data_IF_298659970483
#
_entry.id   IF_298659970483
#
_cell.length_a   1.000
_cell.length_b   1.000
_cell.length_c   1.000
_cell.angle_alpha   90.00
_cell.angle_beta   90.00
_cell.angle_gamma   90.00
#
_symmetry.space_group_name_H-M   'P 1'
#
loop_
_entity.id
_entity.type
_entity.pdbx_description
1 polymer ?
#
# COMPACT_ATOMS: atom_id res chain seq x y z
N UNK A 1 19.11 32.69 74.68
CA UNK A 1 20.36 32.85 73.47
C UNK A 1 19.54 31.75 72.25
N UNK A 2 18.33 31.29 72.54
CA UNK A 2 18.28 30.20 71.67
C UNK A 2 16.67 30.84 70.57
N UNK A 3 16.43 32.21 70.13
CA UNK A 3 15.71 32.36 69.22
C UNK A 3 16.16 31.91 67.62
N UNK A 4 17.00 32.73 67.76
CA UNK A 4 18.23 33.13 66.24
C UNK A 4 18.36 31.40 65.88
N UNK A 5 18.83 30.52 66.02
CA UNK A 5 18.68 28.72 65.67
C UNK A 5 17.43 28.62 65.23
N UNK A 6 16.43 29.11 66.31
CA UNK A 6 15.15 28.14 65.70
C UNK A 6 14.43 29.07 64.70
N UNK A 7 14.34 30.57 64.43
CA UNK A 7 14.22 30.81 63.07
C UNK A 7 14.84 30.52 61.72
N UNK A 8 16.15 30.24 61.84
CA UNK A 8 16.92 29.91 60.83
C UNK A 8 16.35 27.99 60.12
N UNK A 9 16.01 27.44 61.58
CA UNK A 9 15.34 26.17 61.22
C UNK A 9 13.80 26.36 60.49
N UNK A 10 13.23 27.00 60.89
CA UNK A 10 11.91 27.78 60.29
C UNK A 10 12.21 28.15 59.14
N UNK A 11 12.51 29.05 58.27
CA UNK A 11 13.14 29.56 57.51
C UNK A 11 13.78 28.68 56.63
N UNK A 12 14.44 27.85 57.06
CA UNK A 12 15.36 26.87 55.96
C UNK A 12 13.68 25.87 55.19
N UNK A 13 12.63 25.33 56.61
CA UNK A 13 11.59 24.42 56.34
C UNK A 13 11.20 24.90 55.56
N UNK A 14 10.07 26.91 55.43
CA UNK A 14 9.87 26.80 54.83
C UNK A 14 10.39 26.78 53.30
N UNK A 15 11.56 27.40 53.04
CA UNK A 15 12.52 27.45 52.21
C UNK A 15 12.52 25.87 50.91
N UNK A 16 12.37 25.26 51.90
CA UNK A 16 12.63 23.31 51.76
C UNK A 16 11.34 23.07 50.73
N UNK A 17 9.99 23.37 51.73
CA UNK A 17 8.85 23.33 51.56
C UNK A 17 8.41 23.86 49.71
N UNK A 18 8.99 25.46 50.12
CA UNK A 18 8.74 26.24 48.67
C UNK A 18 9.41 25.35 47.33
N UNK A 19 10.45 24.91 47.89
CA UNK A 19 11.39 24.20 46.36
C UNK A 19 10.83 23.05 46.21
N UNK A 20 10.07 22.02 47.35
CA UNK A 20 9.68 20.71 46.95
C UNK A 20 8.19 21.16 46.26
N UNK A 21 7.11 22.24 46.34
CA UNK A 21 5.98 22.10 45.67
C UNK A 21 6.09 22.77 44.23
N UNK A 22 7.63 23.87 44.09
CA UNK A 22 8.17 23.72 42.59
C UNK A 22 8.48 22.84 41.58
N UNK A 23 9.19 21.64 42.89
CA UNK A 23 9.84 20.14 42.22
C UNK A 23 8.49 20.01 41.50
N UNK A 24 7.73 19.16 42.48
CA UNK A 24 6.17 19.19 42.21
C UNK A 24 5.53 19.29 40.69
N UNK A 25 5.33 20.30 40.67
CA UNK A 25 4.51 21.18 39.49
C UNK A 25 5.39 21.14 38.38
N UNK A 26 6.86 20.90 38.38
CA UNK A 26 7.18 20.40 37.25
C UNK A 26 7.59 19.48 36.59
N UNK A 27 7.59 18.51 37.63
CA UNK A 27 7.18 16.87 37.32
C UNK A 27 6.18 16.14 36.89
N UNK A 28 4.83 17.31 37.44
CA UNK A 28 3.49 17.21 36.55
C UNK A 28 3.40 17.77 35.32
N UNK A 29 3.91 18.85 35.31
CA UNK A 29 3.56 19.48 33.92
C UNK A 29 4.82 18.49 33.33
N UNK A 30 5.57 18.31 33.45
CA UNK A 30 6.61 17.02 32.51
C UNK A 30 5.92 15.92 31.80
N UNK A 31 5.03 15.17 33.05
CA UNK A 31 4.54 14.70 32.53
C UNK A 31 3.03 14.11 32.06
N UNK A 32 2.40 16.10 32.58
CA UNK A 32 0.97 16.18 31.26
C UNK A 32 1.84 16.10 30.14
N UNK A 33 2.86 16.65 29.74
CA UNK A 33 3.17 16.95 28.70
C UNK A 33 3.63 15.25 27.67
N UNK A 34 4.65 14.94 28.23
CA UNK A 34 4.43 13.43 27.77
C UNK A 34 3.20 13.07 27.67
N UNK A 35 2.02 12.83 28.11
CA UNK A 35 0.98 12.47 28.18
C UNK A 35 0.24 12.39 26.93
N UNK A 36 0.23 14.03 26.86
CA UNK A 36 0.24 14.57 25.55
C UNK A 36 0.56 14.42 24.37
N UNK A 37 1.93 14.42 24.33
CA UNK A 37 2.40 13.83 23.33
C UNK A 37 2.27 12.46 22.59
N UNK A 38 2.49 11.75 23.52
CA UNK A 38 1.88 10.21 23.73
C UNK A 38 0.66 9.82 23.02
N UNK A 39 -0.49 10.63 23.30
CA UNK A 39 -2.25 10.47 23.21
C UNK A 39 -1.92 10.89 21.50
N UNK A 40 -1.18 12.04 21.13
CA UNK A 40 -1.37 12.68 20.24
C UNK A 40 -0.35 11.80 18.84
N UNK A 41 0.57 11.14 19.10
CA UNK A 41 1.35 10.38 18.53
C UNK A 41 0.44 8.89 17.87
N UNK A 42 -0.06 8.48 19.11
CA UNK A 42 -1.22 6.89 19.28
C UNK A 42 -2.43 7.24 18.16
N UNK A 43 -3.06 8.76 18.07
CA UNK A 43 -3.97 9.10 16.84
C UNK A 43 -3.77 9.05 16.05
N UNK A 44 -2.23 9.51 15.76
CA UNK A 44 -1.62 9.64 14.24
C UNK A 44 -1.40 8.52 13.79
N UNK A 45 -1.45 7.05 14.51
CA UNK A 45 -1.11 6.08 13.22
C UNK A 45 -2.01 5.16 12.68
N UNK A 46 -3.50 5.69 12.66
CA UNK A 46 -4.92 5.33 12.34
C UNK A 46 -4.69 5.30 11.07
N UNK A 47 -4.27 5.68 9.91
CA UNK A 47 -4.34 6.06 8.68
C UNK A 47 -3.12 5.03 7.98
N UNK A 48 -2.66 3.66 7.87
CA UNK A 48 -1.43 3.43 6.48
C UNK A 48 -2.56 2.17 6.25
N UNK A 49 -3.47 2.42 5.75
CA UNK A 49 -3.91 1.42 4.59
C UNK A 49 -3.52 1.00 3.52
N UNK A 50 -2.84 0.08 2.86
CA UNK A 50 -1.91 -0.21 1.88
C UNK A 50 -2.79 -0.24 0.68
N UNK A 51 -3.42 0.38 0.12
CA UNK A 51 -3.75 0.16 -1.14
C UNK A 51 -3.05 -0.21 -1.96
N UNK A 52 -3.42 -1.09 -2.81
CA UNK A 52 -3.19 -1.99 -3.97
C UNK A 52 -3.22 -0.98 -5.09
N UNK A 53 -2.84 0.85 -5.71
CA UNK A 53 -3.68 1.49 -6.39
C UNK A 53 -3.57 1.37 -8.40
N UNK A 54 -3.19 0.34 -8.18
CA UNK A 54 -3.03 -0.42 -9.69
C UNK A 54 -3.93 -1.78 -10.17
N UNK A 55 -4.74 -2.44 -9.71
CA UNK A 55 -5.26 -3.61 -9.75
C UNK A 55 -6.25 -3.08 -10.59
N UNK A 56 -7.36 -2.21 -9.99
CA UNK A 56 -8.41 -1.49 -11.17
C UNK A 56 -7.78 -1.22 -11.85
N UNK A 57 -6.56 -0.81 -12.14
CA UNK A 57 -6.29 -0.08 -13.96
C UNK A 57 -5.71 -1.10 -14.92
N UNK A 58 -6.45 -2.71 -14.71
CA UNK A 58 -6.59 -3.61 -15.53
C UNK A 58 -7.61 -3.93 -15.96
N UNK A 59 -7.78 -4.49 -16.87
CA UNK A 59 -8.93 -5.28 -17.34
C UNK A 59 -9.05 -6.54 -16.66
N UNK A 60 -10.34 -6.63 -15.84
CA UNK A 60 -10.05 -8.13 -14.71
C UNK A 60 -9.55 -8.01 -13.64
N UNK A 61 -8.78 -7.13 -13.29
CA UNK A 61 -7.70 -7.30 -12.51
C UNK A 61 -8.09 -7.34 -11.19
N UNK A 62 -9.18 -7.16 -10.67
CA UNK A 62 -9.77 -7.16 -9.18
C UNK A 62 -10.08 -8.88 -9.23
N UNK A 63 -11.15 -9.16 -10.45
CA UNK A 63 -11.01 -10.51 -10.73
C UNK A 63 -9.58 -11.60 -10.36
N UNK A 64 -8.91 -11.28 -10.85
CA UNK A 64 -7.18 -11.71 -10.75
C UNK A 64 -6.77 -11.57 -9.95
N UNK A 65 -6.64 -10.00 -9.12
CA UNK A 65 -6.19 -10.19 -7.80
C UNK A 65 -6.49 -11.43 -6.98
N UNK A 66 -7.91 -11.96 -7.20
CA UNK A 66 -8.63 -13.04 -6.11
C UNK A 66 -7.73 -14.21 -6.19
N UNK A 67 -6.88 -14.22 -7.46
CA UNK A 67 -6.17 -15.64 -6.88
C UNK A 67 -5.08 -15.75 -6.46
N UNK A 68 -4.59 -14.47 -5.85
CA UNK A 68 -2.96 -13.67 -5.05
C UNK A 68 -3.21 -12.64 -5.46
N UNK A 69 -1.73 -12.06 -4.62
CA UNK A 69 -1.30 -10.58 -4.09
C UNK A 69 0.06 -10.67 -5.36
N UNK A 70 -0.01 -11.49 -6.63
CA UNK A 70 1.01 -11.98 -7.44
C UNK A 70 1.12 -10.47 -8.81
N UNK A 71 -0.43 -10.80 -9.21
CA UNK A 71 -0.58 -10.85 -10.66
C UNK A 71 -0.09 -9.92 -11.52
N UNK A 72 -0.04 -8.65 -10.82
CA UNK A 72 0.17 -7.39 -11.27
C UNK A 72 1.42 -6.67 -11.33
N UNK A 73 2.49 -7.39 -10.67
CA UNK A 73 3.67 -6.82 -10.48
C UNK A 73 4.69 -7.09 -9.57
N UNK A 74 3.80 -7.86 -8.19
CA UNK A 74 5.32 -8.09 -7.42
C UNK A 74 5.30 -9.85 -7.58
N UNK A 75 6.66 -10.28 -6.83
CA UNK A 75 7.01 -11.69 -7.01
C UNK A 75 6.34 -12.45 -5.72
N UNK A 76 5.87 -11.46 -4.88
CA UNK A 76 5.99 -12.03 -3.78
C UNK A 76 4.36 -11.11 -3.32
N UNK A 77 3.85 -11.37 -2.12
CA UNK A 77 2.65 -10.54 -1.09
C UNK A 77 3.49 -9.66 -0.40
N UNK A 78 4.37 -9.31 -0.18
CA UNK A 78 5.14 -8.26 0.66
C UNK A 78 5.10 -7.32 0.10
N UNK A 79 4.63 -6.07 0.93
CA UNK A 79 4.66 -4.34 0.53
C UNK A 79 5.96 -4.11 -0.17
N UNK A 80 6.43 -3.72 -1.02
CA UNK A 80 7.39 -3.14 -1.81
C UNK A 80 8.45 -4.23 -2.23
N UNK A 81 8.35 -5.90 -2.32
CA UNK A 81 8.65 -6.93 -2.85
C UNK A 81 9.34 -6.44 -4.44
N UNK A 82 9.93 -7.48 -5.10
CA UNK A 82 10.22 -7.57 -6.43
C UNK A 82 9.59 -7.37 -7.45
N UNK A 83 9.86 -7.08 -8.18
CA UNK A 83 8.74 -6.77 -9.45
C UNK A 83 8.82 -7.85 -10.65
N UNK A 84 7.62 -8.54 -10.80
CA UNK A 84 7.51 -8.49 -12.94
C UNK A 84 7.99 -8.36 -13.27
N UNK A 85 7.90 -8.52 -14.93
CA UNK A 85 8.53 -7.40 -16.02
C UNK A 85 6.81 -6.76 -16.49
N UNK A 86 5.69 -7.72 -16.44
CA UNK A 86 4.40 -6.75 -16.31
C UNK A 86 4.67 -4.80 -15.72
N UNK A 87 5.03 -5.15 -14.16
CA UNK A 87 5.28 -3.98 -13.65
C UNK A 87 6.38 -2.88 -14.27
N UNK A 88 7.14 -3.38 -14.80
CA UNK A 88 7.74 -1.96 -15.48
C UNK A 88 7.42 -1.82 -16.66
N UNK A 89 6.99 -2.58 -17.17
CA UNK A 89 6.10 -2.24 -18.89
C UNK A 89 4.91 -1.56 -18.43
N UNK A 90 4.36 -1.75 -17.37
CA UNK A 90 3.14 -0.85 -16.84
C UNK A 90 3.68 0.62 -16.55
N UNK A 91 4.73 0.22 -15.78
CA UNK A 91 5.32 2.04 -15.43
C UNK A 91 5.90 2.76 -16.97
N UNK A 92 6.57 2.43 -17.72
CA UNK A 92 7.13 2.57 -19.11
C UNK A 92 6.27 3.33 -19.88
N UNK A 93 4.67 2.68 -19.91
CA UNK A 93 3.20 2.82 -19.89
C UNK A 93 2.93 4.03 -19.17
N UNK A 94 3.85 4.66 -18.16
CA UNK A 94 3.03 5.77 -17.25
C UNK A 94 2.21 5.23 -16.52
N UNK A 95 1.77 4.13 -15.91
CA UNK A 95 0.90 3.48 -15.08
C UNK A 95 -0.51 3.60 -15.72
N UNK A 96 -1.09 3.29 -17.00
CA UNK A 96 -2.08 3.88 -17.76
C UNK A 96 -2.36 2.51 -18.40
N UNK A 97 -3.49 1.82 -18.78
CA UNK A 97 -3.98 1.08 -19.53
C UNK A 97 -3.79 1.40 -21.30
N UNK A 98 -2.21 1.46 -21.86
CA UNK A 98 -2.58 2.00 -22.96
C UNK A 98 -2.31 0.75 -23.88
N UNK A 99 -2.79 1.02 -25.29
CA UNK A 99 -2.33 0.14 -26.55
C UNK A 99 -1.21 -0.48 -26.05
N UNK A 100 -0.16 0.12 -26.49
CA UNK A 100 0.86 -0.50 -26.29
C UNK A 100 1.65 -1.19 -25.65
N UNK A 101 1.03 -0.98 -23.83
CA UNK A 101 0.92 -1.87 -23.07
C UNK A 101 0.22 -3.01 -23.24
N UNK A 102 -1.01 -2.73 -23.33
CA UNK A 102 -2.03 -4.37 -23.50
C UNK A 102 -1.46 -5.19 -25.06
N UNK A 103 -1.21 -4.12 -25.51
CA UNK A 103 -0.08 -5.17 -26.97
C UNK A 103 1.31 -5.80 -26.51
N UNK A 104 1.98 -5.64 -24.86
CA UNK A 104 2.98 -6.07 -24.64
C UNK A 104 2.63 -7.59 -24.38
N UNK A 105 3.68 -8.55 -24.86
CA UNK A 105 4.05 -10.10 -24.30
C UNK A 105 4.74 -9.57 -22.82
N UNK A 106 4.52 -9.39 -21.55
CA UNK A 106 5.44 -9.11 -20.42
C UNK A 106 6.31 -10.82 -20.53
N UNK A 107 5.70 -11.35 -20.32
CA UNK A 107 6.39 -12.64 -19.77
C UNK A 107 6.87 -13.53 -20.69
N UNK A 108 6.76 -13.05 -22.01
CA UNK A 108 7.04 -14.43 -23.48
C UNK A 108 6.58 -15.09 -23.41
N UNK A 109 5.31 -15.65 -23.15
CA UNK A 109 4.79 -16.60 -23.70
C UNK A 109 4.13 -16.72 -24.80
N UNK A 110 4.05 -15.81 -26.06
CA UNK A 110 3.40 -15.09 -27.35
C UNK A 110 2.30 -14.75 -27.16
N UNK A 111 1.11 -14.38 -26.00
CA UNK A 111 0.01 -13.68 -25.62
C UNK A 111 0.48 -12.31 -25.09
N UNK A 112 -0.55 -11.42 -25.68
CA UNK A 112 -0.66 -10.23 -25.44
C UNK A 112 -0.99 -10.26 -23.79
N UNK A 113 -0.58 -8.54 -23.12
CA UNK A 113 -1.23 -8.44 -21.39
C UNK A 113 -2.60 -8.41 -21.86
N UNK A 114 -3.56 -7.74 -23.18
CA UNK A 114 -4.24 -8.10 -23.26
C UNK A 114 -5.56 -9.19 -23.84
N UNK A 115 -4.77 -9.72 -24.49
CA UNK A 115 -5.12 -11.50 -24.85
C UNK A 115 -5.26 -12.12 -23.32
N UNK A 116 -4.45 -11.90 -22.39
CA UNK A 116 -4.80 -12.74 -20.91
C UNK A 116 -5.86 -11.96 -20.66
N UNK A 117 -5.97 -10.53 -20.46
CA UNK A 117 -6.97 -10.21 -19.01
C UNK A 117 -7.85 -9.24 -19.91
N UNK A 118 -8.46 -10.31 -21.18
CA UNK A 118 -9.65 -9.99 -21.26
C UNK A 118 -10.01 -8.84 -22.46
N UNK A 119 -8.99 -8.12 -23.02
CA UNK A 119 -8.68 -6.79 -23.68
C UNK A 119 -8.20 -7.14 -25.02
N UNK A 120 -8.39 -8.21 -25.86
CA UNK A 120 -7.31 -8.76 -26.92
C UNK A 120 -7.53 -7.46 -28.08
N UNK A 121 -8.28 -6.70 -27.95
CA UNK A 121 -8.69 -5.98 -29.20
C UNK A 121 -7.65 -4.09 -28.62
N UNK A 122 -7.66 -4.37 -27.56
CA UNK A 122 -6.92 -3.26 -26.93
C UNK A 122 -7.57 -1.90 -26.48
N UNK A 123 -8.86 -2.41 -26.59
CA UNK A 123 -10.60 -1.28 -26.24
C UNK A 123 -10.84 -0.76 -25.54
N UNK A 124 -10.02 -1.95 -23.84
CA UNK A 124 -10.89 -1.84 -23.04
C UNK A 124 -9.99 0.02 -22.11
N UNK A 125 -11.24 0.76 -21.54
CA UNK A 125 -10.67 1.82 -20.71
C UNK A 125 -11.59 1.44 -19.26
N UNK A 126 -10.92 2.70 -18.42
CA UNK A 126 -11.40 2.69 -16.74
C UNK A 126 -12.31 2.77 -17.04
N UNK A 127 -13.61 1.48 -16.33
CA UNK A 127 -14.50 1.38 -15.72
C UNK A 127 -15.63 0.70 -17.26
N UNK A 128 -15.07 0.37 -18.23
CA UNK A 128 -15.81 -0.32 -19.02
C UNK A 128 -16.03 -1.84 -18.92
N UNK A 129 -16.40 -2.53 -19.65
CA UNK A 129 -16.62 -3.77 -19.79
C UNK A 129 -15.95 -4.18 -20.31
N UNK A 130 -14.58 -5.41 -20.08
CA UNK A 130 -14.00 -6.15 -20.85
C UNK A 130 -14.05 -7.14 -22.04
N UNK A 131 -13.76 -7.33 -22.75
CA UNK A 131 -14.11 -7.88 -23.88
C UNK A 131 -14.51 -9.44 -23.24
N UNK A 132 -14.07 -9.62 -22.33
CA UNK A 132 -13.58 -11.43 -21.58
C UNK A 132 -13.76 -11.28 -20.76
N UNK A 133 -14.78 -11.90 -19.23
CA UNK A 133 -14.82 -11.94 -18.14
C UNK A 133 -14.80 -12.81 -17.05
N UNK A 134 -14.73 -14.16 -18.62
CA UNK A 134 -15.00 -15.35 -17.59
C UNK A 134 -13.44 -15.76 -17.31
N UNK A 135 -13.44 -16.59 -16.17
CA UNK A 135 -12.25 -16.91 -16.13
C UNK A 135 -11.60 -17.63 -16.80
N UNK A 136 -11.97 -18.61 -17.58
CA UNK A 136 -11.91 -19.93 -18.21
C UNK A 136 -11.48 -19.28 -19.83
N UNK A 137 -11.16 -17.92 -20.05
CA UNK A 137 -10.57 -17.30 -20.93
C UNK A 137 -9.07 -15.92 -20.36
N UNK A 138 -9.16 -16.40 -19.09
CA UNK A 138 -7.89 -15.71 -18.66
C UNK A 138 -6.64 -15.93 -18.33
N UNK A 139 -5.77 -15.46 -18.68
CA UNK A 139 -4.49 -16.25 -18.02
C UNK A 139 -3.66 -15.08 -17.34
N UNK A 140 -2.52 -15.49 -16.90
CA UNK A 140 -1.56 -15.01 -16.01
C UNK A 140 -0.47 -14.05 -16.60
N UNK A 141 -0.27 -12.29 -17.23
CA UNK A 141 0.58 -11.63 -17.39
C UNK A 141 2.00 -11.64 -17.16
N UNK A 142 2.06 -12.38 -16.14
CA UNK A 142 3.72 -12.45 -15.04
C UNK A 142 4.29 -13.88 -14.95
N UNK A 143 3.27 -14.56 -15.51
CA UNK A 143 3.82 -16.56 -15.76
C UNK A 143 3.47 -16.83 -16.99
N UNK A 144 4.31 -17.11 -17.80
CA UNK A 144 4.13 -18.11 -19.31
C UNK A 144 4.16 -19.26 -19.21
N UNK A 145 3.71 -19.87 -17.82
CA UNK A 145 3.39 -21.64 -17.91
C UNK A 145 1.42 -21.29 -18.12
N UNK A 146 1.11 -19.73 -17.88
CA UNK A 146 -0.20 -19.75 -17.48
C UNK A 146 -0.81 -19.11 -18.71
N UNK A 147 -0.81 -19.83 -20.19
CA UNK A 147 -1.53 -19.61 -21.00
C UNK A 147 -3.21 -19.49 -21.43
N UNK A 148 -3.74 -18.57 -21.71
CA UNK A 148 -4.99 -18.65 -22.24
C UNK A 148 -5.44 -20.16 -23.18
N UNK A 149 -6.43 -20.37 -23.30
CA UNK A 149 -6.62 -22.24 -23.68
C UNK A 149 -6.43 -22.24 -25.09
N UNK A 150 -6.15 -22.77 -25.62
CA UNK A 150 -5.28 -23.29 -26.91
C UNK A 150 -6.38 -23.42 -27.82
N UNK A 151 -6.95 -22.51 -28.79
CA UNK A 151 -8.24 -22.64 -29.83
C UNK A 151 -8.58 -21.69 -30.09
N UNK A 152 -8.76 -20.74 -29.34
CA UNK A 152 -9.91 -19.33 -29.82
C UNK A 152 -8.69 -17.67 -29.35
N UNK A 153 -8.23 -17.49 -28.81
CA UNK A 153 -7.30 -16.46 -28.59
C UNK A 153 -5.81 -16.54 -29.57
N UNK A 154 -6.05 -16.14 -30.64
CA UNK A 154 -5.26 -16.42 -31.83
C UNK A 154 -4.90 -14.92 -31.98
N UNK A 155 -4.12 -13.85 -31.59
CA UNK A 155 -3.79 -12.55 -32.02
C UNK A 155 -4.48 -11.79 -33.27
N UNK A 156 -5.10 -10.87 -32.11
CA UNK A 156 -6.55 -10.26 -32.39
C UNK A 156 -7.71 -10.77 -33.08
N UNK A 157 -8.16 -11.79 -32.47
CA UNK A 157 -9.38 -13.01 -32.95
C UNK A 157 -10.29 -12.75 -31.70
N UNK A 158 -11.39 -13.33 -32.08
CA UNK A 158 -12.51 -13.20 -30.95
C UNK A 158 -11.93 -14.55 -29.85
N UNK A 159 -11.73 -14.46 -28.66
CA UNK A 159 -12.25 -15.87 -27.59
C UNK A 159 -13.55 -16.31 -27.93
N UNK A 160 -14.13 -17.38 -28.72
CA UNK A 160 -15.57 -17.84 -28.69
C UNK A 160 -15.73 -19.22 -27.75
#
# INVERSE_FOLDING_TARGET
>A
MLLLPLLILLSKRTSDNQRNSRREKVVNMKNVIIFVCVVALCAFSAFVNGFTPFVSDHPNGEQMAALGCLMFGHTNCQCGGPYHQIAFDFQAAGRTWTREYCMTDSDGDGYTNGEELGDPNCEWSLGSTPTYSEMRFLSLPNNADSIPPAGDCVRGARCT
#
